data_IF_568584505883
#
_entry.id   IF_568584505883
#
_cell.length_a   1.000
_cell.length_b   1.000
_cell.length_c   1.000
_cell.angle_alpha   90.00
_cell.angle_beta   90.00
_cell.angle_gamma   90.00
#
_symmetry.space_group_name_H-M   'P 1'
#
loop_
_entity.id
_entity.type
_entity.pdbx_description
1 polymer ?
#
# COMPACT_ATOMS: atom_id res chain seq x y z
N UNK A 1 -7.99 -10.55 -14.24
CA UNK A 1 -6.64 -10.14 -13.86
C UNK A 1 -5.53 -10.79 -15.18
N UNK A 2 -4.94 -12.43 -14.31
CA UNK A 2 -4.18 -13.25 -14.92
C UNK A 2 -4.73 -13.93 -16.13
N UNK A 3 -5.75 -14.40 -16.20
CA UNK A 3 -6.74 -15.10 -17.57
C UNK A 3 -6.54 -13.50 -18.72
N UNK A 4 -6.44 -12.54 -18.66
CA UNK A 4 -6.10 -11.43 -19.81
C UNK A 4 -4.79 -11.34 -20.11
N UNK A 5 -3.63 -11.68 -19.25
CA UNK A 5 -2.18 -11.68 -19.46
C UNK A 5 -1.86 -12.75 -20.20
N UNK A 6 -2.55 -14.05 -19.95
CA UNK A 6 -2.38 -15.60 -20.81
C UNK A 6 -2.89 -15.21 -22.29
N UNK A 7 -4.11 -14.71 -22.24
CA UNK A 7 -4.77 -14.62 -23.32
C UNK A 7 -3.76 -13.63 -24.34
N UNK A 8 -3.56 -12.39 -23.94
CA UNK A 8 -2.10 -11.32 -24.55
C UNK A 8 -1.38 -12.13 -25.16
N UNK A 9 -0.53 -12.94 -24.02
CA UNK A 9 1.00 -13.47 -24.32
C UNK A 9 1.05 -14.66 -24.71
N UNK A 10 0.34 -15.85 -24.64
CA UNK A 10 0.02 -17.01 -24.89
C UNK A 10 -0.49 -17.34 -26.09
N UNK A 11 0.26 -17.89 -27.49
CA UNK A 11 -0.58 -17.97 -28.35
C UNK A 11 -1.54 -18.87 -28.40
N UNK A 12 -1.46 -19.95 -27.35
CA UNK A 12 -2.38 -21.47 -27.59
C UNK A 12 -4.05 -20.64 -26.99
N UNK A 13 -3.75 -19.63 -26.03
CA UNK A 13 -5.15 -18.67 -25.38
C UNK A 13 -5.47 -17.55 -26.46
N UNK A 14 -4.67 -17.41 -27.76
CA UNK A 14 -5.50 -16.26 -28.58
C UNK A 14 -6.42 -16.29 -28.92
N UNK A 15 -7.81 -17.90 -28.82
CA UNK A 15 -8.82 -18.04 -29.67
C UNK A 15 -9.22 -17.69 -28.14
N UNK A 16 -8.91 -17.69 -27.27
CA UNK A 16 -9.75 -17.52 -25.27
C UNK A 16 -10.14 -15.72 -25.78
N UNK A 17 -10.11 -14.88 -26.36
CA UNK A 17 -10.14 -13.69 -26.10
C UNK A 17 -11.59 -13.56 -25.52
N UNK A 18 -13.01 -13.89 -26.58
CA UNK A 18 -13.85 -14.24 -25.50
C UNK A 18 -14.57 -14.74 -24.68
N UNK A 19 -13.37 -15.22 -24.04
CA UNK A 19 -13.38 -16.03 -22.24
C UNK A 19 -12.88 -14.73 -21.55
N UNK A 20 -12.16 -13.71 -21.89
CA UNK A 20 -11.24 -12.66 -21.29
C UNK A 20 -12.71 -11.25 -21.02
N UNK A 21 -12.65 -11.47 -19.19
CA UNK A 21 -13.40 -10.22 -19.35
C UNK A 21 -12.01 -8.94 -18.94
N UNK A 22 -12.15 -8.01 -20.27
CA UNK A 22 -11.67 -6.73 -20.41
C UNK A 22 -11.97 -5.45 -19.71
N UNK A 23 -12.83 -5.62 -19.71
CA UNK A 23 -13.73 -4.38 -18.55
C UNK A 23 -14.45 -4.77 -17.52
N UNK A 24 -14.39 -4.37 -16.60
CA UNK A 24 -15.47 -4.05 -15.28
C UNK A 24 -16.67 -3.86 -15.69
N UNK A 25 -17.84 -4.71 -15.22
CA UNK A 25 -19.03 -4.00 -15.57
C UNK A 25 -19.64 -3.52 -14.90
N UNK A 26 -19.62 -2.33 -14.22
CA UNK A 26 -21.20 -1.52 -13.38
C UNK A 26 -21.82 -1.33 -13.68
N UNK A 27 -22.87 -0.25 -12.89
CA UNK A 27 -23.64 0.58 -13.56
C UNK A 27 -23.67 1.54 -13.84
N UNK A 28 -22.37 2.17 -13.12
CA UNK A 28 -22.13 3.58 -13.18
C UNK A 28 -21.31 3.66 -14.95
N UNK A 29 -21.01 2.33 -15.70
CA UNK A 29 -19.65 2.57 -16.89
C UNK A 29 -20.04 3.99 -17.38
N UNK A 30 -21.38 4.18 -17.64
CA UNK A 30 -21.74 5.15 -18.64
C UNK A 30 -20.66 6.93 -18.15
N UNK A 31 -21.20 6.87 -16.67
CA UNK A 31 -21.11 7.85 -16.56
C UNK A 31 -19.18 8.05 -16.12
N UNK A 32 -18.64 6.96 -15.40
CA UNK A 32 -17.22 6.79 -15.13
C UNK A 32 -16.65 6.87 -16.32
N UNK A 33 -17.19 6.92 -17.58
CA UNK A 33 -16.82 7.03 -18.93
C UNK A 33 -16.61 8.31 -19.14
N UNK A 34 -17.23 9.72 -18.75
CA UNK A 34 -17.10 10.64 -18.91
C UNK A 34 -15.55 11.09 -18.28
N UNK A 35 -15.03 12.02 -19.10
CA UNK A 35 -13.89 13.00 -18.83
C UNK A 35 -14.06 13.66 -17.84
N UNK A 36 -13.68 13.82 -16.42
CA UNK A 36 -13.82 14.90 -15.83
C UNK A 36 -13.34 16.66 -15.49
N UNK A 37 -13.96 17.42 -15.58
CA UNK A 37 -13.55 18.37 -15.66
C UNK A 37 -13.06 18.97 -14.09
N UNK A 38 -12.00 19.39 -14.20
CA UNK A 38 -10.79 19.53 -13.55
C UNK A 38 -10.97 21.32 -13.20
N UNK A 39 -11.41 21.81 -12.04
CA UNK A 39 -11.36 23.22 -11.97
C UNK A 39 -10.13 23.27 -10.74
N UNK A 40 -9.19 24.29 -10.82
CA UNK A 40 -7.94 24.86 -10.14
C UNK A 40 -8.77 25.79 -9.44
N UNK A 41 -8.70 25.56 -8.12
CA UNK A 41 -8.91 26.85 -6.89
C UNK A 41 -7.94 27.71 -6.57
N UNK A 42 -6.81 27.77 -7.22
CA UNK A 42 -5.94 28.95 -7.17
C UNK A 42 -4.59 28.07 -6.59
N UNK A 43 -3.86 29.21 -5.64
CA UNK A 43 -2.53 28.73 -4.91
C UNK A 43 -2.88 29.53 -3.74
N UNK A 44 -2.64 29.08 -2.54
CA UNK A 44 -3.31 29.75 -1.45
C UNK A 44 -1.47 29.58 -0.71
N UNK A 45 -1.12 31.03 -0.01
CA UNK A 45 0.30 30.94 0.20
C UNK A 45 0.36 30.63 1.80
N UNK A 46 -0.05 29.80 1.87
CA UNK A 46 -0.23 28.84 3.38
C UNK A 46 0.73 27.54 3.24
N UNK A 47 1.36 27.50 4.22
CA UNK A 47 2.00 26.41 4.94
C UNK A 47 1.47 25.43 5.21
N UNK A 48 0.93 23.92 4.98
CA UNK A 48 0.09 23.03 5.64
C UNK A 48 0.83 22.76 6.51
N UNK A 49 2.24 22.81 6.63
CA UNK A 49 3.72 22.07 7.57
C UNK A 49 2.82 22.79 8.77
N UNK A 50 2.23 23.85 8.98
CA UNK A 50 1.99 24.62 10.44
C UNK A 50 0.59 25.12 10.43
N UNK A 51 0.01 24.49 12.00
CA UNK A 51 -1.46 24.01 11.73
C UNK A 51 -2.34 25.33 11.65
N UNK A 52 -1.88 26.26 12.08
CA UNK A 52 -2.39 27.95 12.14
C UNK A 52 -2.61 28.40 10.77
N UNK A 53 -1.65 27.98 9.62
CA UNK A 53 -1.54 27.66 8.09
C UNK A 53 -2.24 27.10 7.46
N UNK A 54 -2.75 25.69 8.21
CA UNK A 54 -3.59 24.78 7.67
C UNK A 54 -4.81 24.98 7.95
N UNK A 55 -5.46 25.45 9.50
CA UNK A 55 -6.70 26.22 9.59
C UNK A 55 -7.28 27.07 8.31
N UNK A 56 -6.09 27.99 7.85
CA UNK A 56 -6.59 28.95 6.99
C UNK A 56 -6.79 28.24 5.58
N UNK A 57 -6.17 27.25 5.58
CA UNK A 57 -6.17 26.45 4.57
C UNK A 57 -7.96 25.69 3.95
N UNK A 58 -8.16 25.05 5.43
CA UNK A 58 -9.49 24.38 5.68
C UNK A 58 -10.92 25.33 5.48
N UNK A 59 -10.39 26.39 6.29
CA UNK A 59 -11.42 27.48 6.09
C UNK A 59 -11.85 28.12 4.50
N UNK A 60 -10.48 28.04 3.81
CA UNK A 60 -10.82 28.60 2.55
C UNK A 60 -11.78 27.51 1.81
N UNK A 61 -11.21 26.02 2.07
CA UNK A 61 -11.91 25.12 1.22
C UNK A 61 -13.23 24.73 1.36
N UNK A 62 -13.64 25.23 2.95
CA UNK A 62 -14.92 25.41 3.76
C UNK A 62 -15.79 26.54 2.77
N UNK A 63 -15.54 27.18 2.39
CA UNK A 63 -16.29 28.12 1.20
C UNK A 63 -17.07 27.24 0.41
N UNK A 64 -16.50 26.50 -0.27
CA UNK A 64 -17.36 25.44 -1.43
C UNK A 64 -18.08 24.38 -0.76
N UNK A 65 -17.96 23.95 0.50
CA UNK A 65 -19.11 22.83 1.32
C UNK A 65 -20.70 23.40 0.78
N UNK A 66 -20.78 21.95 0.67
CA UNK A 66 -22.67 22.54 0.71
C UNK A 66 -23.22 22.61 1.87
N UNK A 67 -24.52 23.30 1.87
CA UNK A 67 -25.20 23.61 2.84
C UNK A 67 -26.78 22.56 3.11
N UNK A 68 -26.72 22.01 3.94
CA UNK A 68 -28.61 21.58 4.42
C UNK A 68 -28.98 22.71 4.45
N UNK A 69 -30.55 21.96 4.79
CA UNK A 69 -31.78 22.73 4.75
C UNK A 69 -31.50 23.95 6.18
N UNK A 70 -30.63 23.66 7.16
CA UNK A 70 -30.83 24.49 8.32
C UNK A 70 -29.16 24.81 8.37
N UNK A 71 -28.73 24.80 7.43
CA UNK A 71 -27.36 25.53 7.44
C UNK A 71 -25.94 25.36 7.77
N UNK A 72 -26.20 23.96 7.96
CA UNK A 72 -24.87 23.27 8.58
C UNK A 72 -24.10 22.42 7.11
N UNK A 73 -22.95 22.79 7.43
CA UNK A 73 -22.00 22.42 6.45
C UNK A 73 -22.23 20.84 6.03
N UNK A 74 -22.44 20.24 4.80
CA UNK A 74 -22.85 18.65 4.16
C UNK A 74 -21.30 18.75 4.04
N UNK A 75 -20.80 17.74 4.69
CA UNK A 75 -19.29 17.33 4.68
C UNK A 75 -18.56 17.11 3.16
N UNK A 76 -17.30 17.49 2.32
CA UNK A 76 -17.25 17.09 1.34
C UNK A 76 -15.72 16.07 2.05
N UNK A 77 -14.87 14.89 1.18
CA UNK A 77 -14.02 14.52 0.87
C UNK A 77 -12.77 15.20 0.32
N UNK A 78 -11.68 15.78 1.29
CA UNK A 78 -10.36 16.28 1.10
C UNK A 78 -9.70 14.66 0.84
N UNK A 79 -9.42 14.60 -0.61
CA UNK A 79 -8.21 14.04 -1.06
C UNK A 79 -6.60 14.28 -1.00
N UNK A 80 -6.10 13.52 0.29
CA UNK A 80 -4.74 13.87 0.25
C UNK A 80 -3.64 12.55 0.38
N UNK A 81 -2.01 13.50 0.50
CA UNK A 81 -1.14 12.07 1.09
C UNK A 81 -1.77 11.87 2.54
N UNK A 82 -1.36 10.86 3.15
CA UNK A 82 -0.78 10.32 4.70
C UNK A 82 -0.84 11.48 5.31
N UNK A 83 0.48 12.05 5.07
CA UNK A 83 0.82 13.14 6.13
C UNK A 83 -0.06 14.64 6.12
N UNK A 84 -0.70 15.15 4.57
CA UNK A 84 -1.40 16.52 4.49
C UNK A 84 -2.84 15.32 5.27
N UNK A 85 -3.33 14.39 5.35
CA UNK A 85 -4.35 14.18 6.00
C UNK A 85 -3.99 14.31 7.48
N UNK A 86 -2.93 14.12 7.93
CA UNK A 86 -2.84 14.02 9.36
C UNK A 86 -2.41 15.46 9.90
N UNK A 87 -2.40 16.57 8.78
CA UNK A 87 -2.41 18.07 9.24
C UNK A 87 -3.91 18.62 9.17
N UNK A 88 -4.43 17.91 8.45
CA UNK A 88 -5.71 18.12 8.64
C UNK A 88 -6.91 17.84 9.90
N UNK A 89 -6.82 16.30 10.25
CA UNK A 89 -7.13 16.18 11.40
C UNK A 89 -6.43 17.15 12.48
N UNK A 90 -5.12 17.54 12.36
CA UNK A 90 -4.33 18.67 13.63
C UNK A 90 -5.17 19.59 13.42
N UNK A 91 -5.47 20.30 12.39
CA UNK A 91 -6.58 21.93 12.47
C UNK A 91 -7.82 21.57 12.80
N UNK A 92 -8.13 20.26 12.41
CA UNK A 92 -9.64 19.99 13.10
C UNK A 92 -9.62 19.59 14.34
N UNK A 93 -8.78 19.30 15.27
CA UNK A 93 -8.65 19.37 16.69
C UNK A 93 -8.24 20.27 17.69
N UNK A 94 -7.39 20.82 16.36
CA UNK A 94 -7.49 22.20 17.29
C UNK A 94 -8.42 23.69 17.63
N UNK A 95 -9.24 23.32 16.37
CA UNK A 95 -10.63 23.56 16.53
C UNK A 95 -11.63 23.26 17.19
N UNK A 96 -11.38 22.15 17.74
CA UNK A 96 -12.30 21.27 18.12
C UNK A 96 -13.58 21.80 18.95
N UNK A 97 -13.10 23.16 20.05
CA UNK A 97 -14.17 23.36 21.13
C UNK A 97 -14.67 24.77 20.02
N UNK A 98 -14.52 24.68 19.21
CA UNK A 98 -15.17 25.84 18.05
C UNK A 98 -17.03 25.84 18.15
N UNK A 99 -17.26 27.02 18.38
CA UNK A 99 -18.85 26.92 18.96
C UNK A 99 -19.98 26.46 17.68
N UNK A 100 -19.74 25.94 16.65
CA UNK A 100 -20.55 25.12 15.83
C UNK A 100 -19.50 24.55 14.63
N UNK A 101 -20.70 24.26 13.62
CA UNK A 101 -19.85 23.04 12.40
C UNK A 101 -18.34 23.52 11.44
N UNK A 102 -18.75 24.78 11.35
CA UNK A 102 -17.65 25.61 10.48
C UNK A 102 -16.54 25.92 11.10
N UNK A 103 -16.44 26.28 12.40
CA UNK A 103 -15.77 27.05 13.62
C UNK A 103 -15.00 25.61 13.34
N UNK A 104 -15.32 24.30 13.82
CA UNK A 104 -14.47 23.15 14.08
C UNK A 104 -14.03 22.74 12.88
N UNK A 105 -14.05 23.39 11.61
CA UNK A 105 -13.66 22.65 10.55
C UNK A 105 -14.89 21.54 10.17
N UNK A 106 -15.89 20.85 10.49
CA UNK A 106 -15.97 19.76 9.86
C UNK A 106 -16.93 19.90 8.66
N UNK A 107 -16.95 21.00 8.03
CA UNK A 107 -17.12 20.65 6.79
C UNK A 107 -15.88 19.33 5.73
N UNK A 108 -15.24 18.79 6.13
CA UNK A 108 -14.14 18.18 5.38
C UNK A 108 -14.00 16.95 5.95
N UNK A 109 -13.91 16.12 5.20
CA UNK A 109 -13.23 14.42 6.01
C UNK A 109 -12.59 14.34 4.81
N UNK A 110 -11.18 14.46 5.72
CA UNK A 110 -9.50 13.69 5.20
C UNK A 110 -9.41 12.46 4.68
N UNK A 111 -9.52 12.27 3.43
CA UNK A 111 -9.17 10.68 3.26
C UNK A 111 -7.66 10.55 1.97
N UNK A 112 -7.49 9.34 2.32
CA UNK A 112 -6.18 9.35 1.62
C UNK A 112 -6.11 9.01 -0.15
N UNK A 113 -5.90 9.26 -0.98
CA UNK A 113 -6.06 9.07 -2.24
C UNK A 113 -5.51 8.14 -2.59
N UNK A 114 -6.04 7.12 -3.57
CA UNK A 114 -5.80 6.28 -3.85
C UNK A 114 -4.03 5.97 -5.04
N UNK A 115 -4.05 7.10 -5.23
CA UNK A 115 -2.38 7.26 -5.91
C UNK A 115 -1.36 6.93 -4.75
N UNK A 116 -1.43 7.89 -3.49
CA UNK A 116 -0.48 7.53 -2.67
C UNK A 116 -0.70 6.47 -1.78
N UNK A 117 -1.81 5.81 -1.83
CA UNK A 117 -1.46 4.31 -1.14
C UNK A 117 -0.96 3.25 -2.47
N UNK A 118 -1.36 3.39 -3.81
CA UNK A 118 -0.30 2.49 -4.00
C UNK A 118 0.88 2.84 -4.49
N UNK A 119 1.24 4.23 -4.68
CA UNK A 119 2.43 4.51 -4.38
C UNK A 119 3.37 3.86 -3.21
N UNK A 120 2.76 4.02 -2.14
CA UNK A 120 3.26 3.54 -0.85
C UNK A 120 3.53 2.21 -1.08
N UNK A 121 2.76 1.66 -1.77
CA UNK A 121 2.71 -0.11 -1.55
C UNK A 121 3.97 -0.57 -2.87
N UNK A 122 3.94 0.20 -3.72
CA UNK A 122 5.33 0.05 -4.99
C UNK A 122 6.92 0.58 -4.33
N UNK A 123 6.48 1.53 -3.18
CA UNK A 123 7.81 1.69 -2.44
C UNK A 123 7.96 0.62 -1.44
N UNK A 124 7.50 -0.11 -0.91
CA UNK A 124 7.34 -1.24 -0.02
C UNK A 124 7.80 -2.54 -0.80
N UNK A 125 7.54 -2.49 -2.25
CA UNK A 125 7.94 -3.85 -2.99
C UNK A 125 9.15 -3.34 -3.97
N UNK A 126 9.78 -2.14 -3.75
CA UNK A 126 10.77 -2.12 -4.59
C UNK A 126 12.01 -2.04 -3.20
N UNK A 127 11.62 -1.83 -2.32
CA UNK A 127 12.32 -1.55 -1.14
C UNK A 127 12.77 -2.91 -0.65
N UNK A 128 11.67 -3.95 -1.05
CA UNK A 128 11.64 -5.56 -0.83
C UNK A 128 12.50 -6.26 -1.76
N UNK A 129 12.19 -6.07 -3.25
CA UNK A 129 12.50 -6.97 -4.26
C UNK A 129 13.57 -6.09 -5.29
N UNK A 130 14.12 -4.71 -5.28
CA UNK A 130 14.55 -4.14 -5.93
C UNK A 130 16.21 -3.71 -5.56
N UNK A 131 17.07 -4.77 -5.48
CA UNK A 131 18.62 -4.46 -4.88
C UNK A 131 19.73 -4.66 -5.89
N UNK A 132 20.50 -3.40 -5.75
CA UNK A 132 21.52 -3.10 -7.04
C UNK A 132 22.33 -4.46 -6.88
N UNK A 133 22.89 -5.27 -5.72
CA UNK A 133 23.38 -6.12 -5.46
C UNK A 133 22.78 -7.61 -6.20
N UNK A 134 21.41 -7.46 -6.30
CA UNK A 134 20.74 -8.84 -7.50
C UNK A 134 21.17 -8.23 -9.19
N UNK A 135 21.51 -7.73 -9.41
CA UNK A 135 22.06 -7.36 -11.29
C UNK A 135 22.44 -8.40 -11.94
N UNK A 136 22.92 -9.07 -11.33
CA UNK A 136 23.47 -10.72 -11.52
C UNK A 136 22.96 -12.06 -11.72
N UNK A 137 21.62 -11.90 -10.36
CA UNK A 137 20.71 -12.80 -10.36
C UNK A 137 19.55 -13.07 -11.29
N UNK A 138 19.43 -14.10 -11.99
CA UNK A 138 18.51 -14.09 -13.12
C UNK A 138 17.23 -13.96 -12.58
N UNK A 139 16.40 -13.41 -13.42
CA UNK A 139 14.88 -13.10 -12.96
C UNK A 139 14.72 -12.02 -12.08
N UNK A 140 15.43 -11.19 -10.98
CA UNK A 140 15.79 -10.58 -10.05
C UNK A 140 15.00 -8.64 -10.85
N UNK A 141 13.87 -8.55 -9.88
CA UNK A 141 13.28 -7.00 -10.61
C UNK A 141 14.91 -6.33 -10.94
N UNK A 142 15.65 -6.13 -10.72
CA UNK A 142 17.33 -5.39 -10.39
C UNK A 142 17.72 -6.02 -11.94
N UNK A 143 18.04 -7.37 -12.09
CA UNK A 143 18.42 -7.71 -12.84
C UNK A 143 17.74 -7.48 -14.43
N UNK A 144 16.08 -8.00 -14.18
CA UNK A 144 15.60 -7.82 -15.64
C UNK A 144 15.36 -5.89 -15.96
N UNK A 145 15.47 -5.25 -14.85
CA UNK A 145 15.84 -3.38 -15.32
C UNK A 145 16.84 -3.47 -16.25
N UNK A 146 17.95 -4.18 -15.66
CA UNK A 146 18.96 -4.12 -16.66
C UNK A 146 19.08 -4.74 -17.94
N UNK A 147 18.30 -5.73 -17.60
CA UNK A 147 18.51 -6.76 -19.25
C UNK A 147 17.75 -6.22 -19.95
N UNK A 148 16.27 -5.73 -19.70
CA UNK A 148 15.48 -4.98 -20.37
C UNK A 148 15.60 -3.54 -20.87
N UNK A 149 16.83 -2.69 -20.32
CA UNK A 149 17.29 -1.57 -20.43
C UNK A 149 15.94 -0.31 -20.22
N UNK A 150 15.33 -0.99 -18.83
CA UNK A 150 14.36 0.17 -18.33
C UNK A 150 15.00 1.41 -17.34
N UNK A 151 15.41 2.28 -18.12
CA UNK A 151 15.83 3.93 -18.05
C UNK A 151 14.89 4.34 -16.96
N UNK A 152 16.03 5.11 -16.06
CA UNK A 152 15.27 5.88 -15.18
C UNK A 152 14.25 5.21 -13.86
N UNK A 153 14.59 4.42 -13.84
CA UNK A 153 13.92 3.42 -12.60
C UNK A 153 14.54 3.57 -11.45
N UNK A 154 14.30 4.29 -10.10
CA UNK A 154 15.00 4.11 -9.07
C UNK A 154 14.50 3.63 -8.14
N UNK A 155 15.03 3.61 -6.86
CA UNK A 155 15.18 3.23 -5.31
C UNK A 155 13.96 4.10 -4.91
N UNK A 156 13.94 5.61 -5.77
CA UNK A 156 12.89 6.49 -4.65
C UNK A 156 11.87 5.94 -5.66
N UNK A 157 10.53 5.90 -5.51
CA UNK A 157 9.49 5.68 -6.31
C UNK A 157 8.93 6.79 -6.70
N UNK A 158 8.84 7.59 -5.62
CA UNK A 158 7.88 9.04 -5.44
C UNK A 158 8.74 10.06 -7.00
N UNK A 159 9.46 9.80 -7.22
CA UNK A 159 10.31 10.53 -8.39
C UNK A 159 9.81 9.60 -9.97
N UNK A 160 9.72 8.16 -9.75
CA UNK A 160 9.72 7.37 -10.59
C UNK A 160 8.53 6.28 -10.98
N UNK A 161 7.48 7.06 -10.16
CA UNK A 161 6.41 5.43 -9.67
C UNK A 161 6.17 5.35 -11.08
N UNK A 162 5.95 6.31 -12.37
CA UNK A 162 5.19 5.42 -13.66
C UNK A 162 6.38 4.58 -14.01
N UNK A 163 7.54 4.68 -14.04
CA UNK A 163 8.44 3.96 -14.52
C UNK A 163 8.40 2.68 -14.28
N UNK A 164 8.95 2.52 -12.60
CA UNK A 164 8.55 1.44 -11.45
C UNK A 164 7.32 0.62 -11.36
N UNK A 165 6.30 1.01 -12.13
CA UNK A 165 5.52 0.09 -12.00
C UNK A 165 5.14 -0.15 -13.29
N UNK A 166 5.31 0.32 -14.81
CA UNK A 166 5.57 -0.08 -16.01
C UNK A 166 6.98 -1.42 -15.77
N UNK A 167 7.92 -1.56 -15.24
CA UNK A 167 9.00 -2.14 -14.77
C UNK A 167 8.41 -3.51 -14.19
N UNK A 168 7.93 -2.86 -12.92
CA UNK A 168 6.76 -3.88 -12.23
C UNK A 168 5.86 -4.75 -13.00
N UNK A 169 5.06 -4.35 -13.63
CA UNK A 169 4.30 -4.68 -14.76
C UNK A 169 4.62 -5.51 -15.70
N UNK A 170 5.52 -5.37 -15.94
CA UNK A 170 6.48 -5.93 -17.30
C UNK A 170 6.94 -7.42 -16.69
N UNK A 171 8.14 -7.27 -15.56
CA UNK A 171 8.30 -8.47 -14.53
C UNK A 171 7.16 -9.08 -14.65
N UNK A 172 5.88 -9.02 -13.42
CA UNK A 172 4.96 -9.40 -13.30
C UNK A 172 4.41 -10.17 -14.37
N UNK A 173 3.72 -9.76 -15.89
CA UNK A 173 3.21 -10.56 -16.78
C UNK A 173 4.38 -11.26 -17.42
N UNK A 174 5.77 -10.83 -17.44
CA UNK A 174 6.72 -12.63 -17.52
C UNK A 174 6.75 -13.61 -16.70
N UNK A 175 6.37 -13.26 -15.14
CA UNK A 175 6.29 -14.07 -14.27
C UNK A 175 5.21 -15.06 -14.23
N UNK A 176 3.96 -14.70 -15.10
CA UNK A 176 2.68 -15.15 -15.10
C UNK A 176 2.43 -15.97 -15.81
N UNK A 177 3.15 -15.48 -16.91
CA UNK A 177 3.39 -16.79 -18.09
C UNK A 177 4.59 -17.67 -17.75
N UNK A 178 5.28 -17.13 -17.70
CA UNK A 178 6.26 -18.62 -16.98
C UNK A 178 5.46 -19.53 -15.78
N UNK A 179 4.84 -19.50 -14.74
CA UNK A 179 3.78 -19.77 -13.69
C UNK A 179 2.73 -20.89 -14.84
N UNK A 180 2.11 -19.90 -15.93
CA UNK A 180 1.59 -20.99 -16.70
C UNK A 180 1.81 -22.12 -17.46
N UNK A 181 3.02 -21.71 -18.10
CA UNK A 181 3.69 -22.87 -18.46
C UNK A 181 4.34 -23.58 -17.71
N UNK A 182 4.81 -23.79 -16.59
CA UNK A 182 4.94 -25.01 -15.91
C UNK A 182 3.58 -25.84 -15.13
N UNK A 183 2.80 -24.99 -15.20
CA UNK A 183 1.28 -25.50 -15.04
C UNK A 183 0.84 -26.20 -16.37
N UNK A 184 1.07 -26.13 -17.63
CA UNK A 184 0.88 -26.34 -18.61
C UNK A 184 1.75 -27.85 -19.11
N UNK A 185 2.74 -27.78 -18.34
CA UNK A 185 4.27 -28.50 -18.96
C UNK A 185 4.22 -28.31 -19.94
N UNK A 186 4.69 -27.32 -20.50
CA UNK A 186 5.53 -26.42 -22.19
C UNK A 186 6.16 -25.97 -21.63
N UNK A 187 7.18 -26.29 -22.55
CA UNK A 187 8.47 -25.27 -22.38
C UNK A 187 8.71 -24.28 -23.49
N UNK A 188 7.69 -23.72 -24.11
CA UNK A 188 7.59 -22.40 -25.32
C UNK A 188 6.09 -21.93 -24.80
N UNK A 189 6.28 -20.57 -25.16
CA UNK A 189 4.79 -19.44 -25.11
C UNK A 189 3.99 -19.84 -26.43
N UNK A 190 5.02 -20.48 -27.17
CA UNK A 190 4.21 -20.67 -28.62
C UNK A 190 3.46 -22.49 -28.24
N UNK A 191 4.26 -23.30 -27.71
CA UNK A 191 3.82 -24.77 -27.34
C UNK A 191 1.69 -24.22 -27.18
N UNK A 192 1.39 -25.14 -27.83
CA UNK A 192 -0.32 -25.51 -27.14
C UNK A 192 0.20 -26.76 -26.15
N UNK A 193 -0.54 -26.94 -25.25
CA UNK A 193 -0.96 -28.28 -24.62
C UNK A 193 -1.95 -29.09 -25.49
N UNK A 194 -1.78 -30.48 -24.86
CA UNK A 194 -2.68 -31.22 -25.97
C UNK A 194 -4.19 -31.50 -25.27
N UNK A 195 -4.20 -30.86 -24.37
CA UNK A 195 -5.80 -31.46 -23.38
C UNK A 195 -6.08 -29.66 -23.66
N UNK A 196 -5.93 -28.57 -24.58
CA UNK A 196 -7.35 -27.60 -24.75
C UNK A 196 -8.62 -27.62 -24.68
N UNK A 197 -9.32 -27.47 -24.31
CA UNK A 197 -10.96 -27.20 -24.99
C UNK A 197 -11.18 -26.90 -26.22
N UNK A 198 -12.31 -26.88 -26.27
CA UNK A 198 -12.79 -26.57 -27.90
C UNK A 198 -14.02 -25.81 -27.68
N UNK A 199 -14.57 -25.89 -26.66
CA UNK A 199 -15.92 -25.01 -27.08
C UNK A 199 -15.78 -23.86 -26.02
N UNK A 200 -16.37 -22.65 -26.56
CA UNK A 200 -15.96 -21.48 -25.56
C UNK A 200 -16.40 -21.23 -24.42
N UNK A 201 -17.54 -22.04 -23.76
CA UNK A 201 -17.92 -22.55 -22.29
C UNK A 201 -15.94 -23.13 -21.16
N UNK A 202 -16.41 -23.96 -21.86
CA UNK A 202 -14.89 -24.94 -21.44
C UNK A 202 -13.81 -23.96 -21.51
N UNK A 203 -13.42 -23.23 -22.52
CA UNK A 203 -12.57 -22.44 -22.71
C UNK A 203 -12.50 -21.38 -21.68
N UNK A 204 -13.43 -20.96 -21.05
CA UNK A 204 -13.56 -20.01 -19.93
C UNK A 204 -13.36 -20.25 -18.75
N UNK A 205 -13.80 -21.20 -18.68
CA UNK A 205 -13.91 -22.28 -17.21
C UNK A 205 -12.15 -22.88 -17.26
N UNK A 206 -11.61 -23.14 -18.05
CA UNK A 206 -10.39 -23.95 -18.24
C UNK A 206 -9.18 -22.53 -17.89
N UNK A 207 -9.59 -21.72 -18.40
CA UNK A 207 -8.55 -20.26 -18.81
C UNK A 207 -8.56 -19.59 -17.21
N UNK A 208 -10.50 -19.85 -16.62
CA UNK A 208 -10.44 -19.09 -15.36
C UNK A 208 -9.30 -20.21 -13.95
N UNK A 209 -9.60 -21.49 -14.00
CA UNK A 209 -9.17 -22.36 -13.56
C UNK A 209 -7.77 -22.43 -13.62
N UNK A 210 -6.83 -22.31 -14.65
CA UNK A 210 -5.75 -21.98 -14.44
C UNK A 210 -5.36 -20.57 -14.18
N UNK A 211 -5.71 -19.53 -14.27
CA UNK A 211 -5.95 -18.13 -13.64
C UNK A 211 -6.25 -18.63 -11.91
N UNK A 212 -6.96 -19.33 -11.45
CA UNK A 212 -7.23 -19.63 -9.81
C UNK A 212 -5.65 -20.31 -9.62
N UNK A 213 -5.30 -21.78 -10.52
CA UNK A 213 -4.20 -22.26 -10.01
C UNK A 213 -3.05 -21.15 -9.77
N UNK A 214 -2.79 -20.28 -10.26
CA UNK A 214 -1.54 -19.74 -10.63
C UNK A 214 -1.72 -18.56 -9.27
N UNK A 215 -2.85 -18.16 -9.19
CA UNK A 215 -3.43 -17.16 -7.99
C UNK A 215 -2.91 -18.28 -6.57
N UNK A 216 -3.58 -19.42 -6.31
CA UNK A 216 -3.58 -20.16 -5.47
C UNK A 216 -1.53 -20.27 -5.27
N UNK A 217 -1.15 -20.57 -6.29
CA UNK A 217 0.65 -20.91 -5.96
C UNK A 217 1.25 -19.67 -5.07
N UNK A 218 0.87 -18.93 -5.60
CA UNK A 218 1.08 -17.10 -4.82
C UNK A 218 0.85 -16.79 -3.58
N UNK A 219 -0.41 -17.23 -3.18
CA UNK A 219 -1.12 -16.66 -2.35
C UNK A 219 -0.27 -16.46 -0.69
N UNK A 220 -0.23 -15.48 -0.55
CA UNK A 220 0.57 -15.37 1.14
C UNK A 220 -0.69 -14.99 1.63
N UNK A 221 -0.47 -15.82 2.87
CA UNK A 221 -1.64 -15.63 3.95
C UNK A 221 -0.81 -14.83 4.74
N UNK A 222 -1.77 -13.33 5.15
CA UNK A 222 -1.56 -12.39 5.57
C UNK A 222 -1.06 -13.34 7.47
N UNK A 223 0.26 -12.97 8.15
CA UNK A 223 0.34 -12.91 9.34
C UNK A 223 -0.81 -13.09 10.84
N UNK A 224 -1.99 -13.27 10.35
CA UNK A 224 -2.83 -13.13 11.53
C UNK A 224 -2.42 -13.39 12.90
N UNK A 225 -1.51 -13.90 12.99
CA UNK A 225 -1.12 -14.79 14.59
C UNK A 225 -0.71 -13.68 15.46
N UNK A 226 0.47 -12.80 15.09
CA UNK A 226 0.83 -11.56 15.37
C UNK A 226 -0.42 -10.50 15.93
N UNK A 227 -1.62 -10.40 15.14
CA UNK A 227 -2.60 -9.44 15.52
C UNK A 227 -3.41 -10.07 16.82
N UNK A 228 -3.65 -11.60 16.11
CA UNK A 228 -4.46 -12.41 17.73
C UNK A 228 -3.59 -12.15 19.04
N UNK A 229 -3.05 -12.53 18.86
CA UNK A 229 -1.65 -13.33 19.67
C UNK A 229 -1.16 -11.40 20.54
N UNK A 230 -1.32 -10.10 20.26
CA UNK A 230 -1.56 -9.36 20.52
C UNK A 230 -2.57 -8.83 21.49
N UNK A 231 -2.33 -9.25 22.47
CA UNK A 231 -3.02 -8.99 23.88
C UNK A 231 -3.19 -7.39 24.27
N UNK A 232 -4.65 -7.38 24.44
CA UNK A 232 -4.72 -5.64 24.69
C UNK A 232 -3.96 -5.22 25.56
N UNK A 233 -2.62 -4.65 25.37
CA UNK A 233 -2.45 -3.73 26.64
C UNK A 233 -2.85 -2.95 27.88
N UNK A 234 -3.16 -3.82 28.54
CA UNK A 234 -3.74 -4.34 29.79
C UNK A 234 -3.31 -2.56 30.18
N UNK A 235 -3.03 -1.64 30.18
CA UNK A 235 -3.16 -0.24 31.00
C UNK A 235 -2.08 0.34 30.95
N UNK A 236 -0.92 -0.42 31.04
CA UNK A 236 0.19 -0.23 31.60
C UNK A 236 0.99 0.87 30.09
N UNK A 237 1.90 2.00 30.31
CA UNK A 237 2.56 2.63 29.77
C UNK A 237 3.84 2.10 29.82
N UNK A 238 4.16 1.24 28.53
CA UNK A 238 5.20 -0.11 28.16
C UNK A 238 6.69 1.12 27.54
N UNK A 239 6.04 2.30 27.49
CA UNK A 239 7.50 3.23 26.71
C UNK A 239 8.48 3.73 27.81
N UNK A 240 9.57 4.09 27.24
CA UNK A 240 10.51 4.79 28.19
C UNK A 240 11.18 3.41 29.09
N UNK A 241 12.38 4.11 29.94
CA UNK A 241 12.72 3.63 30.91
C UNK A 241 11.84 3.52 32.23
N UNK A 242 11.25 4.60 32.17
CA UNK A 242 10.61 5.12 33.42
C UNK A 242 8.92 4.36 33.58
N UNK A 243 8.38 3.86 32.62
CA UNK A 243 7.24 3.03 32.60
C UNK A 243 6.17 4.12 33.37
N UNK A 244 6.43 5.15 32.77
CA UNK A 244 5.36 6.51 33.38
C UNK A 244 4.60 7.21 32.41
N UNK A 245 3.81 7.79 31.72
CA UNK A 245 3.05 8.26 31.16
C UNK A 245 2.94 9.94 31.38
N UNK A 246 4.16 10.49 31.42
CA UNK A 246 4.51 11.85 31.80
C UNK A 246 4.15 12.74 30.58
N UNK A 247 3.71 12.54 29.63
CA UNK A 247 3.65 13.56 28.09
C UNK A 247 4.93 13.78 27.98
N UNK A 248 5.24 14.92 27.09
CA UNK A 248 6.39 15.81 26.98
C UNK A 248 7.28 14.86 25.05
N UNK A 249 8.38 15.60 24.70
CA UNK A 249 9.01 15.07 23.77
C UNK A 249 9.53 13.45 24.09
N UNK A 250 9.66 13.01 23.11
CA UNK A 250 10.10 11.51 22.76
C UNK A 250 11.11 11.15 21.61
N UNK A 251 12.08 10.40 21.88
CA UNK A 251 12.79 10.09 21.05
C UNK A 251 12.80 8.56 20.83
N UNK A 252 12.85 7.88 19.22
CA UNK A 252 12.55 6.49 18.91
C UNK A 252 14.20 5.60 18.79
N UNK A 253 14.33 4.46 19.82
CA UNK A 253 15.31 3.57 19.48
C UNK A 253 15.16 3.15 18.09
N UNK A 254 15.92 3.46 17.33
CA UNK A 254 16.38 2.87 15.40
C UNK A 254 16.50 1.47 15.90
N UNK A 255 16.35 0.48 16.88
CA UNK A 255 16.58 -0.53 17.17
C UNK A 255 15.05 -1.30 17.23
N UNK A 256 14.10 -1.88 16.90
CA UNK A 256 12.90 -2.44 16.74
C UNK A 256 12.44 -3.45 17.53
N UNK A 257 13.61 -4.21 18.39
CA UNK A 257 13.41 -5.43 19.38
C UNK A 257 14.19 -4.56 20.71
N UNK A 258 14.18 -2.98 20.91
CA UNK A 258 14.30 -2.49 22.24
C UNK A 258 13.43 -2.86 23.35
N UNK A 259 14.59 -3.77 24.28
CA UNK A 259 13.07 -4.48 25.45
C UNK A 259 13.21 -3.18 26.03
N UNK A 260 13.69 -1.87 26.29
CA UNK A 260 13.88 -0.78 27.60
C UNK A 260 12.50 0.01 27.09
N UNK A 261 11.78 -0.19 25.92
CA UNK A 261 10.72 0.03 25.73
C UNK A 261 10.00 1.09 24.68
N UNK A 262 10.93 0.92 23.61
CA UNK A 262 11.08 2.00 22.25
C UNK A 262 11.15 3.26 22.24
N UNK A 263 10.53 3.89 22.42
CA UNK A 263 9.90 5.69 22.72
C UNK A 263 10.65 5.64 24.32
N UNK A 264 11.50 6.97 24.35
CA UNK A 264 12.14 7.64 25.51
C UNK A 264 11.37 8.92 25.70
N UNK A 265 11.25 9.32 26.71
CA UNK A 265 11.37 10.63 27.03
C UNK A 265 12.88 11.09 27.12
N UNK A 266 13.05 12.40 26.79
CA UNK A 266 13.96 13.34 26.20
C UNK A 266 14.36 13.45 27.76
N UNK A 267 13.68 14.16 28.47
CA UNK A 267 14.06 14.37 30.02
C UNK A 267 14.66 13.20 30.63
N UNK A 268 13.97 12.21 30.51
CA UNK A 268 14.16 10.69 31.18
C UNK A 268 15.41 9.89 30.88
N UNK A 269 16.10 10.80 29.90
CA UNK A 269 17.43 10.41 29.12
C UNK A 269 18.60 11.44 29.73
N UNK A 270 18.37 12.41 30.29
CA UNK A 270 19.17 13.54 30.34
C UNK A 270 19.61 14.39 29.52
N UNK A 271 19.30 14.50 28.53
CA UNK A 271 19.80 14.95 27.00
C UNK A 271 18.59 16.11 26.11
N UNK A 272 19.12 16.69 25.33
CA UNK A 272 18.55 17.82 25.11
C UNK A 272 18.29 17.35 22.99
N UNK A 273 16.95 18.17 23.42
CA UNK A 273 16.26 18.05 21.43
C UNK A 273 17.62 18.09 20.67
N UNK A 274 18.43 19.43 20.61
CA UNK A 274 19.44 19.48 19.54
C UNK A 274 20.19 18.08 20.25
N UNK A 275 20.53 17.59 20.98
CA UNK A 275 21.92 16.32 20.75
C UNK A 275 21.04 14.71 20.15
N UNK A 276 19.76 15.17 20.09
CA UNK A 276 19.30 13.75 19.14
C UNK A 276 20.24 13.65 17.51
N UNK A 277 20.13 13.19 16.88
CA UNK A 277 21.08 13.22 15.64
C UNK A 277 20.13 13.00 14.81
N UNK A 278 20.64 13.99 13.11
CA UNK A 278 19.10 13.86 12.09
C UNK A 278 19.59 12.28 11.54
N UNK A 279 18.78 11.40 12.20
CA UNK A 279 18.98 10.36 11.63
C UNK A 279 18.68 9.11 12.85
N UNK A 280 19.46 7.87 12.61
CA UNK A 280 19.13 6.47 13.50
C UNK A 280 19.90 7.25 14.79
N UNK A 281 19.00 6.78 15.88
CA UNK A 281 19.26 7.31 17.48
C UNK A 281 18.90 5.70 18.16
N UNK A 282 19.68 5.99 19.73
CA UNK A 282 19.28 4.40 20.34
C UNK A 282 20.07 4.99 21.39
N UNK A 283 19.40 3.74 22.19
CA UNK A 283 18.55 4.52 24.12
C UNK A 283 19.90 3.35 24.68
N UNK A 284 21.24 2.70 23.73
CA UNK A 284 22.40 2.13 24.59
C UNK A 284 23.78 1.61 23.41
N UNK A 285 24.43 1.36 23.13
CA UNK A 285 25.36 0.73 22.84
C UNK A 285 24.96 -0.56 22.67
N UNK A 286 24.53 -1.00 23.43
CA UNK A 286 23.74 -2.17 23.31
C UNK A 286 22.59 -2.64 21.85
N UNK A 287 21.92 -1.75 22.00
CA UNK A 287 21.02 -1.50 21.21
C UNK A 287 21.73 -1.60 19.50
N UNK A 288 22.69 -0.44 19.61
CA UNK A 288 23.14 -0.21 18.22
C UNK A 288 24.30 -1.10 17.72
N UNK A 289 25.15 -2.10 18.69
CA UNK A 289 25.59 -3.17 18.59
C UNK A 289 24.40 -4.38 18.23
N UNK A 290 23.43 -4.57 19.03
CA UNK A 290 22.48 -5.76 18.23
C UNK A 290 22.02 -5.25 17.05
N UNK A 291 21.37 -3.96 16.86
CA UNK A 291 21.23 -3.86 14.98
C UNK A 291 22.30 -3.77 13.88
N UNK A 292 23.90 -3.88 14.74
CA UNK A 292 24.60 -4.46 13.80
C UNK A 292 25.22 -5.73 13.46
N UNK A 293 24.86 -6.27 14.78
CA UNK A 293 24.76 -7.78 15.02
C UNK A 293 24.32 -8.47 14.23
N UNK A 294 22.80 -8.00 13.73
CA UNK A 294 21.81 -8.83 12.92
C UNK A 294 22.37 -8.80 11.47
N UNK A 295 23.46 -8.32 10.73
CA UNK A 295 24.33 -8.69 10.08
C UNK A 295 25.16 -9.98 10.10
N UNK A 296 24.89 -10.89 10.99
CA UNK A 296 25.93 -12.05 10.98
C UNK A 296 25.05 -12.93 10.47
N UNK A 297 25.24 -13.38 9.34
CA UNK A 297 24.69 -14.63 8.68
C UNK A 297 24.01 -15.25 9.49
N UNK A 298 22.63 -15.52 9.67
CA UNK A 298 22.32 -16.81 10.48
C UNK A 298 22.99 -17.94 9.93
N UNK A 299 23.26 -18.83 10.45
CA UNK A 299 23.51 -20.29 10.52
C UNK A 299 21.90 -20.51 9.70
N UNK A 300 21.63 -20.80 7.96
CA UNK A 300 20.56 -21.00 7.44
C UNK A 300 20.25 -22.53 8.43
N UNK A 301 19.40 -22.42 8.43
CA UNK A 301 18.35 -23.67 9.65
C UNK A 301 18.13 -24.78 8.56
N UNK A 302 18.48 -26.43 8.90
CA UNK A 302 18.47 -27.11 7.91
C UNK A 302 17.19 -27.07 7.13
N UNK A 303 16.28 -26.81 7.66
CA UNK A 303 15.18 -26.72 6.92
C UNK A 303 15.06 -25.34 5.24
N UNK A 304 16.38 -24.18 5.38
CA UNK A 304 16.64 -23.50 4.50
C UNK A 304 17.15 -23.80 3.58
N UNK A 305 18.23 -25.34 3.23
CA UNK A 305 18.73 -26.25 2.60
C UNK A 305 17.52 -26.53 1.29
N UNK A 306 16.85 -26.45 1.56
CA UNK A 306 15.73 -27.12 0.91
C UNK A 306 14.39 -26.09 0.64
N UNK A 307 15.02 -24.55 0.55
CA UNK A 307 14.18 -23.58 -0.01
C UNK A 307 14.41 -23.49 -1.57
N UNK A 308 13.75 -23.34 -2.16
CA UNK A 308 14.06 -22.51 -3.58
C UNK A 308 13.89 -21.10 -3.27
N UNK A 309 14.82 -20.40 -2.82
CA UNK A 309 14.80 -19.03 -2.62
C UNK A 309 14.74 -18.30 -4.33
N UNK A 310 14.80 -18.69 -5.59
CA UNK A 310 14.66 -18.07 -6.74
C UNK A 310 12.70 -18.49 -7.14
N UNK A 311 12.40 -19.72 -6.53
CA UNK A 311 11.10 -19.49 -6.43
C UNK A 311 9.81 -18.95 -5.84
N UNK A 312 10.41 -18.84 -4.29
CA UNK A 312 10.04 -17.68 -3.52
C UNK A 312 10.36 -16.48 -4.23
N UNK A 313 11.36 -15.59 -4.56
CA UNK A 313 10.88 -14.65 -4.98
C UNK A 313 10.02 -14.37 -6.59
N UNK A 314 9.97 -15.11 -7.41
CA UNK A 314 9.27 -15.12 -8.15
C UNK A 314 8.24 -14.94 -7.52
N UNK A 315 7.53 -16.07 -6.82
CA UNK A 315 5.83 -15.92 -6.19
C UNK A 315 5.92 -14.54 -5.73
N UNK A 316 7.28 -13.73 -4.86
CA UNK A 316 6.77 -12.82 -3.74
C UNK A 316 6.65 -11.48 -4.99
N UNK A 317 7.23 -11.55 -6.32
CA UNK A 317 7.09 -10.42 -7.04
C UNK A 317 5.82 -10.60 -7.68
N UNK A 318 5.09 -11.55 -7.91
CA UNK A 318 4.13 -12.08 -8.58
C UNK A 318 2.72 -11.59 -7.74
N UNK A 319 2.96 -11.96 -6.49
CA UNK A 319 1.82 -11.35 -5.84
C UNK A 319 1.91 -10.11 -5.49
N UNK A 320 2.95 -9.46 -5.57
CA UNK A 320 3.18 -8.17 -5.55
C UNK A 320 2.48 -7.13 -6.76
N UNK A 321 3.28 -7.50 -7.83
CA UNK A 321 2.44 -6.68 -9.11
C UNK A 321 1.37 -7.40 -9.56
N UNK A 322 0.55 -8.37 -8.92
CA UNK A 322 -0.83 -8.76 -9.61
C UNK A 322 -1.57 -8.32 -8.83
N UNK A 323 -1.24 -8.20 -7.22
CA UNK A 323 -2.11 -7.35 -6.41
C UNK A 323 -2.10 -5.93 -6.80
N UNK A 324 -0.70 -5.08 -7.42
CA UNK A 324 -0.45 -3.76 -8.10
C UNK A 324 -1.79 -3.61 -9.29
N UNK A 325 -1.98 -4.67 -9.99
CA UNK A 325 -2.59 -4.88 -11.08
C UNK A 325 -3.64 -4.19 -11.11
N UNK A 326 -4.03 -5.71 -9.88
CA UNK A 326 -5.63 -5.51 -9.71
C UNK A 326 -6.27 -3.82 -9.10
N UNK A 327 -4.97 -3.67 -8.29
CA UNK A 327 -5.56 -1.98 -7.96
C UNK A 327 -5.74 -0.79 -8.78
N UNK A 328 -4.69 -1.25 -9.92
CA UNK A 328 -4.42 -0.14 -10.56
C UNK A 328 -6.09 -0.27 -11.52
N UNK A 329 -6.59 -1.35 -12.47
CA UNK A 329 -8.14 -1.75 -12.74
C UNK A 329 -8.82 -1.39 -12.33
N UNK A 330 -9.02 -1.44 -10.57
CA UNK A 330 -10.03 -0.91 -9.61
C UNK A 330 -9.87 0.38 -9.89
N UNK A 331 -9.01 1.08 -9.94
CA UNK A 331 -9.54 2.36 -10.17
C UNK A 331 -9.30 2.93 -11.78
N UNK A 332 -9.02 2.58 -12.71
CA UNK A 332 -9.28 2.65 -14.02
C UNK A 332 -10.75 2.51 -14.29
N UNK A 333 -11.11 1.51 -14.00
CA UNK A 333 -12.57 1.28 -13.92
C UNK A 333 -13.86 1.58 -13.22
N UNK A 334 -13.11 2.40 -12.09
CA UNK A 334 -14.14 3.07 -11.27
C UNK A 334 -14.51 1.89 -10.38
N UNK A 335 -14.66 0.75 -10.26
CA UNK A 335 -15.11 -0.41 -9.28
C UNK A 335 -14.57 0.17 -7.76
N UNK A 336 -15.66 1.06 -7.30
CA UNK A 336 -15.82 1.57 -5.82
C UNK A 336 -15.83 -0.07 -4.90
N UNK A 337 -16.65 -0.92 -5.33
CA UNK A 337 -16.72 -2.17 -4.54
C UNK A 337 -15.05 -2.72 -4.49
N UNK A 338 -14.49 -3.09 -5.59
CA UNK A 338 -12.76 -3.60 -5.72
C UNK A 338 -12.49 -2.90 -4.63
N UNK A 339 -12.31 -1.53 -4.97
CA UNK A 339 -11.73 -0.44 -3.85
C UNK A 339 -11.45 -0.90 -2.67
N UNK A 340 -12.94 -0.86 -1.91
CA UNK A 340 -13.43 -0.53 -0.71
C UNK A 340 -12.98 -2.63 -0.37
N UNK A 341 -13.04 -3.50 -0.89
CA UNK A 341 -12.37 -4.76 -1.01
C UNK A 341 -10.70 -4.67 -0.89
N UNK A 342 -9.74 -4.09 -1.32
CA UNK A 342 -8.49 -3.99 -1.61
C UNK A 342 -7.98 -3.22 -0.29
N UNK A 343 -8.92 -1.70 0.08
CA UNK A 343 -9.03 -1.35 1.54
C UNK A 343 -8.83 -2.32 2.73
N UNK A 344 -9.43 -3.24 2.70
CA UNK A 344 -9.92 -4.38 3.74
C UNK A 344 -8.76 -5.40 4.10
N UNK A 345 -7.92 -5.57 2.43
CA UNK A 345 -6.99 -6.63 2.16
C UNK A 345 -5.70 -6.07 3.18
N UNK A 346 -5.53 -4.85 2.59
CA UNK A 346 -4.25 -3.67 2.93
C UNK A 346 -4.25 -3.57 4.20
N UNK A 347 -5.20 -3.59 5.26
CA UNK A 347 -5.55 -3.15 6.51
C UNK A 347 -4.46 -4.16 7.22
N UNK A 348 -3.98 -4.97 6.96
CA UNK A 348 -3.02 -6.16 6.99
C UNK A 348 -1.81 -6.04 7.24
N UNK A 349 -1.67 -5.09 5.59
CA UNK A 349 -0.31 -5.08 5.34
C UNK A 349 0.40 -3.37 5.59
N UNK A 350 -0.39 -2.76 6.04
CA UNK A 350 -0.26 -1.68 6.39
C UNK A 350 0.44 -1.77 7.87
N UNK A 351 -0.42 -2.98 8.97
CA UNK A 351 0.20 -3.31 9.99
C UNK A 351 1.32 -3.78 9.90
N UNK A 352 1.60 -4.73 8.94
CA UNK A 352 2.60 -6.00 9.00
C UNK A 352 3.66 -4.97 8.29
N UNK A 353 3.52 -3.99 7.68
CA UNK A 353 4.65 -2.97 7.03
C UNK A 353 4.88 -1.72 7.89
N UNK A 354 4.26 -1.33 8.95
CA UNK A 354 4.14 -0.36 9.47
C UNK A 354 4.03 0.52 9.36
N UNK A 355 2.88 1.13 8.77
CA UNK A 355 2.44 2.31 7.76
C UNK A 355 1.08 2.93 8.63
N UNK A 356 1.12 3.27 10.29
CA UNK A 356 0.00 3.59 11.00
C UNK A 356 -0.79 4.85 10.35
N UNK A 357 -0.19 5.51 9.54
CA UNK A 357 -1.33 6.87 9.17
C UNK A 357 -2.57 6.07 8.05
N UNK A 358 -1.32 5.03 7.53
CA UNK A 358 -2.61 4.30 6.18
C UNK A 358 -3.15 3.68 7.29
N UNK A 359 -2.77 2.59 8.40
CA UNK A 359 -3.84 1.82 9.04
C UNK A 359 -5.19 2.85 9.42
N UNK A 360 -5.29 3.72 10.19
CA UNK A 360 -5.97 4.52 10.81
C UNK A 360 -6.91 4.98 9.35
N UNK A 361 -6.28 5.90 8.61
CA UNK A 361 -7.27 6.20 7.87
C UNK A 361 -7.87 5.30 6.77
N UNK A 362 -7.01 3.66 6.93
CA UNK A 362 -8.17 2.36 6.18
C UNK A 362 -9.40 2.04 7.09
N UNK A 363 -9.08 2.26 8.24
CA UNK A 363 -9.74 1.97 9.25
C UNK A 363 -10.89 2.73 9.46
N UNK A 364 -11.14 4.14 9.87
CA UNK A 364 -12.06 5.18 9.61
C UNK A 364 -12.94 4.70 8.07
N UNK A 365 -12.18 4.97 6.77
CA UNK A 365 -12.71 4.72 5.74
C UNK A 365 -13.74 3.36 5.91
N UNK A 366 -13.37 1.88 6.20
CA UNK A 366 -14.23 1.01 6.22
C UNK A 366 -15.01 1.03 7.14
N UNK A 367 -14.76 2.03 8.29
CA UNK A 367 -15.90 1.92 9.17
C UNK A 367 -16.83 3.09 8.52
N UNK A 368 -16.78 3.90 8.15
CA UNK A 368 -17.71 4.65 7.30
C UNK A 368 -18.60 4.37 6.43
N UNK A 369 -17.56 3.73 5.55
CA UNK A 369 -18.57 2.48 4.47
C UNK A 369 -19.35 1.35 5.33
N UNK A 370 -18.60 0.90 6.42
CA UNK A 370 -19.97 0.09 7.37
C UNK A 370 -20.95 0.73 7.49
N UNK A 371 -21.15 1.94 7.90
CA UNK A 371 -22.46 2.88 8.15
C UNK A 371 -22.02 3.79 9.54
N UNK A 372 -21.06 4.33 9.57
CA UNK A 372 -20.28 4.75 10.68
C UNK A 372 -20.87 6.65 10.44
N UNK A 373 -21.14 6.99 9.32
CA UNK A 373 -21.61 8.10 8.98
C UNK A 373 -22.38 8.20 8.02
N UNK A 374 -23.02 9.32 7.55
CA UNK A 374 -24.06 9.95 6.73
C UNK A 374 -24.30 8.67 5.38
N UNK A 375 -24.96 8.23 4.56
CA UNK A 375 -24.84 7.69 3.12
C UNK A 375 -24.33 8.31 2.60
N UNK A 376 -24.43 9.53 2.33
CA UNK A 376 -24.09 10.99 1.56
C UNK A 376 -22.48 10.70 1.15
N UNK A 377 -21.76 10.16 2.61
CA UNK A 377 -19.95 11.08 3.07
C UNK A 377 -19.82 9.20 2.77
#
# INVERSE_FOLDING_TARGET
MVARILAAHMVCFAEFDDASQWKILHPYNKESSVKSEIVPFGILQFDETKTAEMIHILDNYGQYAPQDKDGKPLPFVLYCDGLSCERADGAQRARINGGDHWARLEMIEPAIQEWHRRLMFVQDTFDELFKFESHREKGTLYNIKQYFDHKGVSSNIMECFNKATELLHFATKGFTVVAAMELLGVQSVDATPDALPSTASDRRDFLMSLAADIVNMIYEKPNTMEILEDEPAQGDFQYCSCKMDIGGVMVYCSYTKCRKGQWFHIDCLGISLEDVPEGDWFCSEDCKSLKNSGKKKCKSAISDRFRDLKKEYAHRLLWRGLNDLARADAVSENDGTRMIRHWKFDLMEFYEKHHPKYFVYAHRLLTNVGGAVSERL
#
